data_IF_919997578206
#
_entry.id   IF_919997578206
#
_cell.length_a   1.000
_cell.length_b   1.000
_cell.length_c   1.000
_cell.angle_alpha   90.00
_cell.angle_beta   90.00
_cell.angle_gamma   90.00
#
_symmetry.space_group_name_H-M   'P 1'
#
loop_
_entity.id
_entity.type
_entity.pdbx_description
1 polymer ?
#
# COMPACT_ATOMS: atom_id res chain seq x y z
N UNK A 1 -4.85 42.96 29.31
CA UNK A 1 -6.34 42.13 28.96
C UNK A 1 -6.12 41.15 27.90
N UNK A 2 -6.55 40.00 27.95
CA UNK A 2 -5.75 39.14 27.65
C UNK A 2 -5.51 38.91 25.74
N UNK A 3 -4.65 38.26 24.67
CA UNK A 3 -5.03 37.52 23.49
C UNK A 3 -4.81 36.12 23.74
N UNK A 4 -6.10 36.02 23.42
CA UNK A 4 -6.97 34.20 23.22
C UNK A 4 -6.05 33.86 22.26
N UNK A 5 -5.05 33.24 22.35
CA UNK A 5 -3.88 32.17 21.35
C UNK A 5 -5.02 31.13 21.27
N UNK A 6 -5.63 31.25 20.31
CA UNK A 6 -6.79 29.79 20.36
C UNK A 6 -5.82 28.63 19.73
N UNK A 7 -5.58 27.72 20.57
CA UNK A 7 -4.85 26.35 20.74
C UNK A 7 -5.53 25.34 19.71
N UNK A 8 -5.25 25.03 18.76
CA UNK A 8 -6.00 24.52 17.68
C UNK A 8 -5.17 22.99 18.25
N UNK A 9 -6.15 22.29 19.01
CA UNK A 9 -6.06 21.23 19.58
C UNK A 9 -7.00 20.26 18.39
N UNK A 10 -6.14 19.91 17.62
CA UNK A 10 -6.20 18.05 17.02
C UNK A 10 -7.33 17.19 18.14
N UNK A 11 -8.30 17.52 17.58
CA UNK A 11 -9.30 16.20 18.26
C UNK A 11 -8.46 14.89 18.41
N UNK A 12 -7.93 14.67 19.85
CA UNK A 12 -7.87 13.44 19.87
C UNK A 12 -8.77 12.27 19.54
N UNK A 13 -9.10 11.97 18.75
CA UNK A 13 -10.17 10.84 18.36
C UNK A 13 -9.36 9.61 19.09
N UNK A 14 -9.50 8.40 19.85
CA UNK A 14 -9.16 7.80 19.86
C UNK A 14 -7.96 7.13 18.63
N UNK A 15 -7.06 7.02 18.46
CA UNK A 15 -5.89 6.54 17.30
C UNK A 15 -5.93 5.04 17.38
N UNK A 16 -7.85 4.45 16.76
CA UNK A 16 -7.35 3.02 16.24
C UNK A 16 -9.08 2.75 16.39
N UNK A 17 -9.00 1.70 14.92
CA UNK A 17 -9.79 1.26 14.71
C UNK A 17 -10.46 2.30 13.52
N UNK A 18 -11.52 3.06 13.63
CA UNK A 18 -12.08 3.76 12.73
C UNK A 18 -11.06 4.70 11.43
N UNK A 19 -10.14 5.27 11.59
CA UNK A 19 -8.64 6.11 11.43
C UNK A 19 -8.75 4.94 10.01
N UNK A 20 -8.39 3.99 10.54
CA UNK A 20 -7.88 2.41 9.83
C UNK A 20 -8.47 2.29 8.38
N UNK A 21 -9.91 2.39 8.62
CA UNK A 21 -10.75 2.17 8.22
C UNK A 21 -11.38 3.09 6.39
N UNK A 22 -11.24 4.44 7.27
CA UNK A 22 -11.07 5.51 6.24
C UNK A 22 -10.29 5.65 5.74
N UNK A 23 -8.74 5.47 5.91
CA UNK A 23 -7.78 5.42 5.16
C UNK A 23 -8.22 4.26 4.22
N UNK A 24 -8.23 3.46 4.21
CA UNK A 24 -8.24 2.38 3.46
C UNK A 24 -9.43 2.54 2.13
N UNK A 25 -10.67 3.04 2.54
CA UNK A 25 -12.20 3.12 2.36
C UNK A 25 -10.79 4.42 1.03
N UNK A 26 -10.55 5.63 1.22
CA UNK A 26 -10.23 6.55 0.87
C UNK A 26 -9.04 6.31 -0.03
N UNK A 27 -7.70 5.06 -0.04
CA UNK A 27 -6.91 4.48 -0.47
C UNK A 27 -8.00 3.92 -1.44
N UNK A 28 -8.50 3.01 -1.59
CA UNK A 28 -9.83 2.03 -2.44
C UNK A 28 -10.10 2.93 -3.50
N UNK A 29 -10.76 4.34 -3.52
CA UNK A 29 -11.53 5.48 -4.27
C UNK A 29 -10.81 5.58 -4.51
N UNK A 30 -9.36 6.36 -4.83
CA UNK A 30 -8.32 6.95 -4.75
C UNK A 30 -8.09 6.49 -6.30
N UNK A 31 -7.48 4.83 -5.67
CA UNK A 31 -7.28 3.99 -6.53
C UNK A 31 -7.75 3.51 -7.77
N UNK A 32 -9.31 3.69 -7.76
CA UNK A 32 -10.39 3.48 -8.43
C UNK A 32 -10.64 4.66 -9.37
N UNK A 33 -10.52 5.75 -8.94
CA UNK A 33 -10.56 7.12 -9.67
C UNK A 33 -8.98 7.51 -10.46
N UNK A 34 -8.20 6.77 -10.10
CA UNK A 34 -6.80 6.98 -10.49
C UNK A 34 -7.15 5.93 -12.32
N UNK A 35 -7.19 4.31 -12.03
CA UNK A 35 -7.58 3.45 -12.97
C UNK A 35 -8.89 4.10 -13.72
N UNK A 36 -9.81 5.00 -13.96
CA UNK A 36 -10.95 4.91 -14.39
C UNK A 36 -9.86 6.23 -15.76
N UNK A 37 -9.48 7.32 -14.71
CA UNK A 37 -8.73 8.09 -15.65
C UNK A 37 -7.38 7.43 -16.63
N UNK A 38 -6.73 7.17 -15.90
CA UNK A 38 -6.03 5.82 -16.88
C UNK A 38 -6.68 4.97 -18.43
N UNK A 39 -7.33 4.54 -18.04
CA UNK A 39 -8.11 3.64 -19.28
C UNK A 39 -8.78 4.85 -20.10
N UNK A 40 -8.65 6.14 -19.93
CA UNK A 40 -8.56 6.66 -21.48
C UNK A 40 -7.42 7.23 -21.75
N UNK A 41 -6.30 7.07 -21.40
CA UNK A 41 -5.02 6.62 -21.97
C UNK A 41 -4.09 5.59 -21.73
N UNK A 42 -5.41 4.67 -22.76
CA UNK A 42 -4.58 3.67 -23.26
C UNK A 42 -2.55 3.35 -23.67
N UNK A 43 -2.15 4.63 -24.14
CA UNK A 43 -0.74 4.86 -24.20
C UNK A 43 0.13 5.01 -22.97
N UNK A 44 -0.45 5.46 -21.76
CA UNK A 44 0.57 4.78 -20.65
C UNK A 44 0.30 3.35 -20.01
N UNK A 45 1.24 3.14 -19.79
CA UNK A 45 1.32 1.96 -19.00
C UNK A 45 0.91 2.56 -17.00
N UNK A 46 0.37 1.56 -16.38
CA UNK A 46 0.57 1.89 -15.17
C UNK A 46 0.90 1.10 -14.03
N UNK A 47 1.58 1.36 -12.92
CA UNK A 47 2.69 0.65 -12.02
C UNK A 47 1.67 0.81 -11.02
N UNK A 48 1.53 -0.30 -9.85
CA UNK A 48 1.10 -0.27 -8.45
C UNK A 48 2.74 -0.35 -7.71
N UNK A 49 3.34 0.30 -7.29
CA UNK A 49 4.34 0.05 -6.69
C UNK A 49 4.04 0.28 -4.73
N UNK A 50 4.03 -0.93 -4.21
CA UNK A 50 4.24 -1.08 -2.60
C UNK A 50 5.78 -1.69 -2.42
N UNK A 51 6.67 0.03 -1.85
CA UNK A 51 7.80 -0.04 -1.37
C UNK A 51 7.63 -0.97 -0.21
N UNK A 52 6.63 -0.69 0.43
CA UNK A 52 6.43 -1.97 2.00
C UNK A 52 5.96 -2.91 2.11
N UNK A 53 5.70 -3.64 1.51
CA UNK A 53 4.56 -4.46 1.08
C UNK A 53 4.74 -5.76 2.01
N UNK A 54 5.59 -5.88 2.78
CA UNK A 54 5.73 -6.83 4.43
C UNK A 54 5.71 -8.34 3.36
N UNK A 55 4.72 -8.84 4.75
CA UNK A 55 4.29 -10.58 4.50
C UNK A 55 2.87 -10.03 4.20
N UNK A 56 2.05 -9.57 3.98
CA UNK A 56 0.56 -9.58 3.86
C UNK A 56 0.02 -9.90 5.21
N UNK A 57 0.94 -10.22 6.21
CA UNK A 57 -0.23 -10.89 7.69
C UNK A 57 -0.61 -10.08 8.63
N UNK A 58 -0.96 -10.09 9.34
CA UNK A 58 -1.54 -9.32 10.22
C UNK A 58 -0.53 -9.78 11.81
N UNK A 59 0.02 -10.65 11.68
CA UNK A 59 0.53 -11.25 12.88
C UNK A 59 2.09 -11.25 12.91
N UNK A 60 2.96 -10.54 12.39
CA UNK A 60 4.26 -10.10 12.79
C UNK A 60 4.69 -9.08 13.05
N UNK A 61 6.12 -8.98 13.92
CA UNK A 61 6.53 -8.17 14.11
C UNK A 61 6.67 -6.76 14.01
N UNK A 62 6.35 -5.63 14.53
CA UNK A 62 6.71 -4.08 13.77
C UNK A 62 8.15 -4.24 13.28
N UNK A 63 7.85 -3.57 11.82
CA UNK A 63 9.12 -3.36 11.47
C UNK A 63 9.76 -2.58 11.85
N UNK A 64 11.08 -1.86 11.43
CA UNK A 64 12.05 -0.53 12.16
C UNK A 64 11.60 0.15 11.21
N UNK A 65 10.14 0.59 10.69
CA UNK A 65 9.85 1.42 9.81
C UNK A 65 8.90 1.88 10.67
N UNK A 66 7.96 1.28 11.38
CA UNK A 66 7.44 1.57 12.51
C UNK A 66 7.84 2.86 13.34
N UNK A 67 9.30 2.34 13.89
CA UNK A 67 9.83 3.34 14.55
C UNK A 67 10.66 4.88 13.99
N UNK A 68 10.59 4.57 12.50
CA UNK A 68 11.19 5.47 11.90
C UNK A 68 10.40 6.78 11.49
N UNK A 69 8.92 5.95 11.00
CA UNK A 69 7.65 6.99 10.61
C UNK A 69 6.95 7.59 11.84
N UNK A 70 6.93 6.78 13.21
CA UNK A 70 5.45 7.36 14.08
C UNK A 70 4.40 6.59 12.96
N UNK A 71 4.65 5.33 13.01
CA UNK A 71 3.62 5.02 12.61
C UNK A 71 2.89 4.41 13.51
N UNK A 72 1.70 3.97 13.83
CA UNK A 72 0.83 2.80 14.75
C UNK A 72 0.66 1.42 14.11
N UNK A 73 0.81 0.13 15.07
CA UNK A 73 0.80 -1.39 14.33
C UNK A 73 -0.74 -1.35 13.78
N UNK A 74 -1.75 -0.18 13.99
CA UNK A 74 -3.28 -0.31 12.95
C UNK A 74 -2.70 0.02 11.50
N UNK A 75 -1.31 1.24 11.12
CA UNK A 75 -1.45 2.02 10.25
C UNK A 75 -0.47 0.89 9.45
N UNK A 76 0.90 -0.19 10.08
CA UNK A 76 1.31 -1.10 9.44
C UNK A 76 0.40 -2.19 8.99
N UNK A 77 -0.40 -2.41 9.82
CA UNK A 77 -1.73 -3.65 9.00
C UNK A 77 -2.39 -3.05 8.27
N UNK A 78 -2.49 -1.72 8.13
CA UNK A 78 -3.38 -1.20 6.75
C UNK A 78 -2.15 -1.56 5.64
N UNK A 79 -1.02 -0.95 5.98
CA UNK A 79 0.07 -1.42 4.31
C UNK A 79 -0.18 -2.61 3.96
N UNK A 80 0.20 -3.75 5.28
CA UNK A 80 0.52 -5.18 5.10
C UNK A 80 -0.92 -5.69 3.77
N UNK A 81 -2.33 -5.16 4.46
CA UNK A 81 -3.15 -5.28 3.64
C UNK A 81 -3.32 -4.83 2.20
N UNK A 82 -2.84 -3.50 1.73
CA UNK A 82 -3.03 -2.93 0.46
C UNK A 82 -2.53 -3.72 -0.56
N UNK A 83 -1.63 -4.09 -0.88
CA UNK A 83 -1.49 -5.57 -2.30
C UNK A 83 -2.94 -6.24 -2.12
N UNK A 84 -3.50 -6.76 -1.34
CA UNK A 84 -5.02 -8.02 -1.74
C UNK A 84 -6.23 -6.68 -2.18
N UNK A 85 -6.14 -5.66 -1.48
CA UNK A 85 -7.15 -4.65 -1.80
C UNK A 85 -6.77 -3.95 -3.25
N UNK A 86 -5.78 -3.78 -3.39
CA UNK A 86 -5.54 -3.23 -5.07
C UNK A 86 -5.84 -4.68 -5.69
N UNK A 87 -5.71 -6.22 -5.82
CA UNK A 87 -5.66 -7.00 -6.56
C UNK A 87 -6.79 -7.25 -6.48
N UNK A 88 -7.70 -7.09 -5.78
CA UNK A 88 -9.02 -7.17 -5.44
C UNK A 88 -10.34 -6.12 -6.25
N UNK A 89 -9.37 -5.22 -6.48
CA UNK A 89 -10.39 -3.74 -7.35
C UNK A 89 -11.07 -4.33 -8.43
N UNK A 90 -12.53 -4.29 -8.67
CA UNK A 90 -13.76 -5.00 -9.49
C UNK A 90 -13.53 -4.11 -10.96
N UNK A 91 -14.18 -4.12 -11.83
CA UNK A 91 -14.98 -3.41 -13.01
C UNK A 91 -13.90 -3.57 -14.21
N UNK A 92 -13.23 -4.68 -13.93
CA UNK A 92 -11.48 -4.73 -14.97
C UNK A 92 -10.96 -3.41 -14.86
N UNK A 93 -10.51 -2.69 -13.62
CA UNK A 93 -10.10 -2.07 -13.49
C UNK A 93 -8.42 -2.80 -12.58
N UNK A 94 -7.70 -2.66 -13.86
CA UNK A 94 -6.14 -3.20 -13.29
C UNK A 94 -5.11 -2.44 -13.57
N UNK A 95 -4.30 -3.01 -12.85
CA UNK A 95 -2.48 -1.69 -13.17
C UNK A 95 -2.24 -2.69 -13.93
N UNK A 96 -1.15 -2.44 -15.02
CA UNK A 96 -0.21 -3.45 -16.06
C UNK A 96 0.76 -3.83 -15.10
N UNK A 97 1.14 -3.04 -14.13
CA UNK A 97 2.48 -3.72 -13.31
C UNK A 97 2.39 -3.70 -11.82
N UNK A 98 2.26 -4.64 -11.06
CA UNK A 98 2.59 -4.56 -9.57
C UNK A 98 3.74 -4.68 -8.74
N UNK A 99 4.24 -4.35 -8.37
CA UNK A 99 5.71 -4.35 -7.82
C UNK A 99 5.23 -4.61 -5.99
N UNK A 100 6.02 -5.31 -5.30
CA UNK A 100 5.54 -5.69 -3.93
C UNK A 100 7.28 -5.76 -3.93
N UNK A 101 7.87 -4.99 -2.80
CA UNK A 101 9.57 -4.08 -2.27
C UNK A 101 9.25 -4.74 -1.16
N UNK A 102 9.63 -5.31 -0.51
CA UNK A 102 10.84 -5.71 0.92
C UNK A 102 12.09 -5.86 1.31
N UNK A 103 12.37 -5.53 2.06
CA UNK A 103 14.03 -5.72 2.60
C UNK A 103 13.81 -7.05 3.27
N UNK A 104 13.07 -7.94 4.11
CA UNK A 104 12.96 -8.64 5.06
C UNK A 104 12.83 -9.83 3.55
N UNK A 105 13.70 -10.52 2.90
CA UNK A 105 13.46 -11.62 1.73
C UNK A 105 12.06 -12.72 2.63
N UNK A 106 12.25 -12.81 3.68
CA UNK A 106 11.25 -13.92 4.39
C UNK A 106 10.06 -13.37 4.12
N UNK A 107 9.74 -12.40 4.20
CA UNK A 107 8.30 -11.51 4.45
C UNK A 107 7.75 -11.24 2.78
N UNK A 108 8.96 -11.12 1.77
CA UNK A 108 8.51 -10.77 0.49
C UNK A 108 8.42 -12.32 -0.47
N UNK A 109 8.77 -13.44 0.16
CA UNK A 109 8.47 -14.50 -0.04
C UNK A 109 7.12 -15.29 0.62
N UNK A 110 6.51 -15.07 2.03
CA UNK A 110 5.18 -15.11 2.30
C UNK A 110 4.35 -14.72 1.51
N UNK A 111 4.80 -12.84 1.05
CA UNK A 111 3.77 -12.56 0.40
C UNK A 111 3.52 -13.14 -0.92
N UNK A 112 4.30 -13.70 -1.41
CA UNK A 112 4.29 -13.65 -3.05
C UNK A 112 2.87 -15.24 -3.07
N UNK A 113 3.66 -16.14 -1.90
CA UNK A 113 2.94 -17.24 -1.66
C UNK A 113 1.54 -16.84 -1.29
N UNK A 114 1.17 -15.95 -0.72
CA UNK A 114 -0.29 -15.61 -0.35
C UNK A 114 -1.45 -15.09 -1.33
N UNK A 115 -0.26 -13.96 -1.88
CA UNK A 115 -0.82 -13.62 -3.23
C UNK A 115 -0.94 -14.04 -5.01
N UNK A 116 0.18 -15.13 -4.83
CA UNK A 116 -0.10 -16.49 -6.40
C UNK A 116 -1.22 -17.48 -5.94
N UNK A 117 -1.77 -17.47 -4.47
CA UNK A 117 -2.86 -18.74 -4.12
C UNK A 117 -4.42 -17.46 -4.32
N UNK A 118 -4.29 -16.43 -4.53
CA UNK A 118 -5.77 -15.33 -5.14
C UNK A 118 -6.17 -16.09 -6.02
N UNK A 119 -7.32 -16.00 -6.43
CA UNK A 119 -7.93 -16.10 -8.18
C UNK A 119 -7.83 -14.71 -8.21
N UNK A 120 -7.95 -13.46 -7.55
CA UNK A 120 -7.99 -11.87 -8.00
C UNK A 120 -6.76 -11.73 -8.56
N UNK A 121 -5.64 -12.63 -8.17
CA UNK A 121 -4.41 -12.63 -8.81
C UNK A 121 -3.98 -13.15 -10.19
N UNK A 122 -4.78 -13.95 -10.70
CA UNK A 122 -4.79 -14.88 -11.97
C UNK A 122 -4.73 -13.12 -13.10
N UNK A 123 -3.94 -13.84 -14.06
CA UNK A 123 -3.27 -13.31 -15.32
C UNK A 123 -2.76 -11.77 -15.05
N UNK A 124 -2.95 -11.48 -13.70
CA UNK A 124 -1.57 -9.71 -13.12
C UNK A 124 -0.02 -10.20 -13.54
N UNK A 125 0.36 -9.27 -13.85
CA UNK A 125 1.88 -9.02 -14.12
C UNK A 125 2.70 -8.67 -12.58
N UNK A 126 2.58 -9.90 -11.94
CA UNK A 126 2.82 -9.16 -10.17
C UNK A 126 5.04 -9.51 -9.93
N UNK A 127 5.65 -8.82 -9.61
CA UNK A 127 7.02 -8.71 -9.21
C UNK A 127 7.20 -8.50 -7.58
N UNK A 128 7.90 -9.97 -7.51
CA UNK A 128 8.77 -9.65 -5.99
C UNK A 128 9.85 -9.31 -6.18
N UNK A 129 10.27 -8.17 -4.93
CA UNK A 129 11.45 -8.05 -5.33
C UNK A 129 12.26 -7.42 -3.84
N UNK A 130 12.96 -8.56 -3.62
CA UNK A 130 13.44 -8.06 -1.82
C UNK A 130 14.54 -7.25 -2.04
N UNK A 131 14.78 -6.18 -1.18
CA UNK A 131 15.59 -5.25 -0.88
C UNK A 131 15.14 -3.71 -0.70
N UNK A 132 15.99 -2.53 -1.13
CA UNK A 132 15.94 -1.28 -0.84
C UNK A 132 14.79 -0.83 -2.36
N UNK A 133 13.74 -0.22 -1.73
CA UNK A 133 12.24 -0.09 -2.58
C UNK A 133 12.80 1.57 -3.35
N UNK A 134 13.72 3.04 -3.14
CA UNK A 134 14.12 3.53 -3.57
C UNK A 134 15.33 2.92 -4.72
N UNK A 135 15.84 2.20 -4.31
CA UNK A 135 17.16 1.26 -5.40
C UNK A 135 15.95 0.70 -6.92
N UNK A 136 14.90 0.55 -6.20
CA UNK A 136 13.99 -0.29 -7.03
C UNK A 136 13.16 0.39 -8.09
N UNK A 137 12.73 1.73 -7.41
CA UNK A 137 12.22 2.73 -8.00
C UNK A 137 12.98 3.68 -9.28
N UNK A 138 14.35 3.94 -8.55
CA UNK A 138 15.34 4.10 -9.60
C UNK A 138 15.25 3.29 -11.01
N UNK A 139 15.81 2.27 -10.62
CA UNK A 139 15.50 0.99 -11.84
C UNK A 139 14.45 1.07 -12.97
N UNK A 140 13.05 1.25 -11.97
CA UNK A 140 11.94 1.30 -13.00
C UNK A 140 11.74 2.73 -13.64
N UNK A 141 12.41 3.57 -14.37
CA UNK A 141 12.75 5.14 -14.55
C UNK A 141 13.50 4.83 -16.05
N UNK A 142 13.79 3.30 -16.28
CA UNK A 142 15.00 3.38 -17.67
C UNK A 142 14.30 1.79 -18.13
N UNK A 143 12.59 1.32 -17.78
CA UNK A 143 11.87 0.90 -18.35
C UNK A 143 11.39 1.64 -19.81
#
# INVERSE_FOLDING_TARGET
MGNNLGLVREAIEEWGGKWTEKKLDAFSKYVRSYLIIMKKYPYWETIYFDGFAGSGSRKEEKSKLYDQLNLTEEDEKVYKSSAERVLSIKDNLVFDYYYFIDTNRKSIQKLEAKLKSLESSKGKNLAFRPGDANKWCLNLQHR
#
